data_IF_855360323663
#
_entry.id   IF_855360323663
#
_cell.length_a   1.000
_cell.length_b   1.000
_cell.length_c   1.000
_cell.angle_alpha   90.00
_cell.angle_beta   90.00
_cell.angle_gamma   90.00
#
_symmetry.space_group_name_H-M   'P 1'
#
loop_
_entity.id
_entity.type
_entity.pdbx_description
1 polymer ?
#
# COMPACT_ATOMS: atom_id res chain seq x y z
N UNK A 1 15.70 17.04 13.40
CA UNK A 1 15.01 15.63 13.47
C UNK A 1 13.54 15.30 12.84
N UNK A 2 12.87 16.62 12.88
CA UNK A 2 11.62 16.55 12.28
C UNK A 2 11.09 16.61 10.93
N UNK A 3 12.40 16.97 10.05
CA UNK A 3 12.26 16.73 8.58
C UNK A 3 12.87 15.44 7.98
N UNK A 4 13.63 15.10 9.27
CA UNK A 4 13.87 13.46 8.53
C UNK A 4 12.58 12.52 8.57
N UNK A 5 12.25 12.53 9.74
CA UNK A 5 10.81 11.69 9.47
C UNK A 5 10.23 11.90 9.25
N UNK A 6 9.41 13.92 8.48
CA UNK A 6 8.72 13.83 7.43
C UNK A 6 9.30 12.50 6.29
N UNK A 7 10.63 13.25 5.67
CA UNK A 7 10.97 12.20 4.58
C UNK A 7 10.99 10.13 4.74
N UNK A 8 10.97 10.25 5.70
CA UNK A 8 11.02 8.71 6.41
C UNK A 8 9.51 8.24 5.63
N UNK A 9 8.82 8.80 6.44
CA UNK A 9 7.29 8.85 6.08
C UNK A 9 6.58 8.58 4.80
N UNK A 10 7.14 9.84 3.94
CA UNK A 10 6.65 9.84 2.75
C UNK A 10 7.28 8.63 1.75
N UNK A 11 8.50 8.04 2.11
CA UNK A 11 9.64 6.90 1.32
C UNK A 11 8.42 5.81 1.78
N UNK A 12 8.39 5.58 3.29
CA UNK A 12 7.59 4.61 3.21
C UNK A 12 6.23 4.27 2.60
N UNK A 13 5.51 5.59 2.66
CA UNK A 13 3.82 5.52 1.87
C UNK A 13 3.97 5.17 -0.12
N UNK A 14 5.38 5.74 -0.19
CA UNK A 14 5.69 5.70 -1.79
C UNK A 14 6.13 4.42 -2.32
N UNK A 15 7.05 4.06 -0.92
CA UNK A 15 7.24 2.08 -1.23
C UNK A 15 5.86 1.16 -1.23
N UNK A 16 4.89 1.54 -0.43
CA UNK A 16 4.00 0.66 -0.49
C UNK A 16 3.39 0.52 -1.39
N UNK A 17 2.85 1.63 -2.07
CA UNK A 17 1.93 1.83 -3.23
C UNK A 17 2.77 1.14 -4.32
N UNK A 18 4.25 1.31 -4.24
CA UNK A 18 5.02 0.37 -5.31
C UNK A 18 4.67 -0.92 -5.40
N UNK A 19 4.65 -1.39 -4.19
CA UNK A 19 4.25 -2.94 -3.39
C UNK A 19 3.63 -3.16 -3.71
N UNK A 20 2.28 -2.54 -4.06
CA UNK A 20 0.88 -2.73 -3.87
C UNK A 20 0.56 -2.85 -5.73
N UNK A 21 1.19 -2.06 -6.15
CA UNK A 21 1.30 -1.77 -7.91
C UNK A 21 1.99 -3.04 -8.49
N UNK A 22 3.52 -3.04 -8.02
CA UNK A 22 4.36 -4.20 -8.96
C UNK A 22 4.38 -5.46 -8.38
N UNK A 23 3.99 -5.86 -7.22
CA UNK A 23 3.81 -7.47 -6.50
C UNK A 23 3.50 -8.17 -7.39
N UNK A 24 1.69 -7.75 -7.77
CA UNK A 24 1.32 -8.66 -8.92
C UNK A 24 2.05 -9.07 -9.87
N UNK A 25 2.89 -8.51 -10.63
CA UNK A 25 3.47 -8.88 -11.78
C UNK A 25 4.64 -9.31 -11.58
N UNK A 26 4.79 -9.93 -10.32
CA UNK A 26 6.58 -10.04 -9.83
C UNK A 26 5.90 -11.90 -10.07
N UNK A 27 7.02 -12.73 -9.82
CA UNK A 27 6.60 -14.12 -9.35
C UNK A 27 7.48 -14.55 -8.19
N UNK A 28 7.50 -13.35 -7.63
CA UNK A 28 8.31 -14.25 -6.17
C UNK A 28 7.41 -14.64 -5.19
N UNK A 29 7.39 -16.03 -4.60
CA UNK A 29 6.13 -16.39 -4.09
C UNK A 29 6.35 -15.64 -2.61
N UNK A 30 7.38 -15.52 -2.06
CA UNK A 30 7.35 -14.31 -1.09
C UNK A 30 6.41 -12.86 -0.95
N UNK A 31 6.35 -12.54 -2.47
CA UNK A 31 6.21 -11.34 -2.28
C UNK A 31 4.54 -11.54 -2.47
N UNK A 32 4.31 -12.22 -3.13
CA UNK A 32 2.70 -12.40 -3.60
C UNK A 32 1.61 -12.76 -1.89
N UNK A 33 2.66 -14.01 -1.35
CA UNK A 33 1.81 -14.13 0.37
C UNK A 33 1.69 -12.86 0.71
N UNK A 34 3.14 -12.33 0.99
CA UNK A 34 3.01 -11.05 1.62
C UNK A 34 2.07 -9.61 1.11
N UNK A 35 1.96 -9.85 -0.27
CA UNK A 35 0.99 -8.84 -0.83
C UNK A 35 -0.70 -9.51 -0.48
N UNK A 36 -0.52 -10.94 -0.70
CA UNK A 36 -1.74 -11.76 -0.44
C UNK A 36 -2.80 -11.48 0.90
N UNK A 37 -2.29 -10.89 1.84
CA UNK A 37 -2.84 -11.21 3.07
C UNK A 37 -2.79 -9.27 3.68
N UNK A 38 -1.54 -8.48 3.14
CA UNK A 38 -1.74 -6.76 3.92
C UNK A 38 -2.73 -6.72 2.75
N UNK A 39 -3.17 -6.97 1.45
CA UNK A 39 -4.03 -6.08 0.64
C UNK A 39 -5.41 -5.88 1.71
N UNK A 40 -5.88 -7.36 1.70
CA UNK A 40 -7.23 -6.75 2.85
C UNK A 40 -7.25 -6.02 4.03
N UNK A 41 -6.29 -6.22 4.76
CA UNK A 41 -6.18 -5.67 5.82
C UNK A 41 -5.83 -3.60 5.47
N UNK A 42 -5.28 -3.47 4.15
CA UNK A 42 -5.17 -2.16 4.12
C UNK A 42 -6.74 -1.44 3.40
N UNK A 43 -7.49 -2.33 3.09
CA UNK A 43 -8.39 -2.08 2.09
C UNK A 43 -9.55 -1.94 3.22
N UNK A 44 -9.64 -2.81 4.55
CA UNK A 44 -10.21 -2.63 6.01
C UNK A 44 -9.85 -1.11 6.90
N UNK A 45 -8.40 -0.97 6.60
CA UNK A 45 -8.19 0.12 7.15
C UNK A 45 -8.42 1.37 6.53
N UNK A 46 -8.42 1.23 4.69
CA UNK A 46 -9.42 2.57 4.37
C UNK A 46 -10.41 2.45 4.73
N UNK A 47 -11.57 1.33 4.62
CA UNK A 47 -13.22 1.37 4.91
C UNK A 47 -13.26 2.03 6.18
N UNK A 48 -12.37 1.85 6.97
CA UNK A 48 -12.68 2.07 8.49
C UNK A 48 -12.06 3.38 9.12
N UNK A 49 -11.00 4.14 8.07
CA UNK A 49 -10.60 5.31 8.25
C UNK A 49 -10.71 6.38 7.46
N UNK A 50 -12.14 6.59 6.96
CA UNK A 50 -12.34 7.03 6.00
C UNK A 50 -11.41 7.22 4.59
N UNK A 51 -10.83 6.31 4.08
CA UNK A 51 -9.96 6.62 3.57
C UNK A 51 -8.55 7.00 3.90
N UNK A 52 -8.12 7.52 5.06
CA UNK A 52 -7.21 8.10 5.07
C UNK A 52 -5.79 7.23 5.98
N UNK A 53 -5.12 7.38 5.52
CA UNK A 53 -3.54 6.22 6.08
C UNK A 53 -2.95 7.34 6.69
N UNK A 54 -2.68 6.36 7.82
CA UNK A 54 -1.94 6.99 8.96
C UNK A 54 -0.82 7.21 8.91
N UNK A 55 -0.08 7.26 7.79
CA UNK A 55 1.30 7.90 7.57
C UNK A 55 0.81 9.33 6.86
N UNK A 56 -0.28 9.46 6.33
CA UNK A 56 -1.07 10.59 5.90
C UNK A 56 -1.22 11.99 7.01
N UNK A 57 -2.28 11.14 8.03
CA UNK A 57 -2.26 11.82 9.43
C UNK A 57 -1.23 12.26 10.29
N UNK A 58 -0.15 11.20 10.35
CA UNK A 58 1.49 11.80 10.59
C UNK A 58 1.99 12.19 10.03
N UNK A 59 1.89 12.38 8.80
CA UNK A 59 2.52 13.68 7.69
C UNK A 59 1.90 15.15 8.30
N UNK A 60 0.74 15.20 7.81
CA UNK A 60 0.00 16.42 8.34
C UNK A 60 0.52 16.95 9.80
N UNK A 61 0.38 16.23 10.49
CA UNK A 61 0.70 16.73 12.00
C UNK A 61 2.48 17.02 12.16
N UNK A 62 2.89 16.38 11.47
CA UNK A 62 4.54 17.05 11.64
C UNK A 62 4.84 18.07 10.75
N UNK A 63 4.13 18.71 9.55
CA UNK A 63 4.03 19.47 8.47
C UNK A 63 3.15 20.42 9.28
N UNK A 64 2.35 20.26 9.93
CA UNK A 64 1.69 21.64 11.22
C UNK A 64 2.38 21.90 12.40
N UNK A 65 3.43 20.75 12.85
CA UNK A 65 4.18 20.99 13.60
C UNK A 65 5.92 21.74 13.21
N UNK A 66 6.52 21.43 11.91
CA UNK A 66 7.28 22.40 11.26
C UNK A 66 7.46 23.47 10.95
N UNK A 67 6.57 23.76 9.84
CA UNK A 67 5.62 24.74 9.48
C UNK A 67 4.69 25.92 9.73
N UNK A 68 4.05 25.49 10.83
CA UNK A 68 3.17 26.10 11.43
C UNK A 68 2.06 26.49 10.02
N UNK A 69 1.54 25.93 8.85
CA UNK A 69 0.84 26.14 8.11
C UNK A 69 -0.37 24.45 8.32
N UNK A 70 -2.01 25.31 8.30
CA UNK A 70 -2.77 23.73 8.36
C UNK A 70 -3.20 23.51 7.01
N UNK A 71 -2.41 23.84 5.83
CA UNK A 71 -2.35 23.46 4.65
C UNK A 71 -1.76 22.00 4.28
N UNK A 72 -3.68 21.53 4.19
CA UNK A 72 -3.34 19.92 4.05
C UNK A 72 -2.81 20.23 2.37
N UNK A 73 -3.40 21.03 1.58
CA UNK A 73 -2.73 20.94 0.28
C UNK A 73 -1.16 21.06 -0.09
N UNK A 74 -0.26 21.24 1.09
CA UNK A 74 1.00 21.67 1.07
C UNK A 74 1.70 20.26 1.32
N UNK A 75 1.05 19.00 1.63
CA UNK A 75 1.57 17.92 2.06
C UNK A 75 2.24 16.95 0.91
N UNK A 76 3.08 16.76 0.54
CA UNK A 76 3.81 16.30 -0.64
C UNK A 76 2.89 14.67 -0.66
N UNK A 77 2.41 14.02 0.35
CA UNK A 77 1.61 12.72 0.31
C UNK A 77 0.38 13.11 -0.46
N UNK A 78 0.00 14.31 0.21
CA UNK A 78 -1.42 15.00 -0.26
C UNK A 78 -1.19 14.92 -1.90
N UNK A 79 -0.14 15.81 -2.13
CA UNK A 79 -0.27 15.79 -4.08
C UNK A 79 0.61 14.75 -4.87
N UNK A 80 0.96 13.94 -4.19
CA UNK A 80 1.33 12.81 -4.64
C UNK A 80 0.31 11.15 -5.06
N UNK A 81 -0.44 11.48 -3.66
CA UNK A 81 -1.64 10.74 -3.74
C UNK A 81 -2.79 11.57 -4.49
N UNK A 82 -3.11 12.49 -4.36
CA UNK A 82 -4.65 12.89 -4.79
C UNK A 82 -4.65 12.87 -6.04
N UNK A 83 -4.06 12.64 -6.93
CA UNK A 83 -4.50 12.34 -8.72
C UNK A 83 -4.72 10.72 -8.42
N UNK A 84 -4.23 10.03 -7.50
CA UNK A 84 -4.81 8.32 -7.25
C UNK A 84 -6.16 8.53 -5.94
N UNK A 85 -6.16 8.92 -4.97
CA UNK A 85 -6.58 9.28 -4.40
C UNK A 85 -7.27 10.42 -3.57
N UNK A 86 -8.55 10.99 -4.01
CA UNK A 86 -8.79 12.32 -3.55
C UNK A 86 -9.59 12.20 -2.07
N UNK A 87 -8.35 12.85 -1.59
CA UNK A 87 -8.79 13.67 -0.09
C UNK A 87 -9.96 14.29 0.21
N UNK A 88 -10.27 15.29 -0.53
CA UNK A 88 -11.41 16.05 -0.47
C UNK A 88 -12.58 15.11 -0.39
N UNK A 89 -13.25 15.04 0.46
CA UNK A 89 -14.81 13.83 0.48
C UNK A 89 -15.19 14.22 -0.41
N UNK A 90 -14.99 15.38 -1.83
CA UNK A 90 -16.21 15.70 -2.96
C UNK A 90 -16.15 14.11 -3.90
N UNK A 91 -15.01 13.25 -3.80
CA UNK A 91 -15.77 12.39 -5.09
C UNK A 91 -15.82 10.61 -4.72
N UNK A 92 -16.57 10.68 -4.06
CA UNK A 92 -17.50 9.42 -3.83
C UNK A 92 -16.57 8.24 -4.74
N UNK A 93 -17.10 8.38 -5.92
CA UNK A 93 -16.35 7.89 -7.16
C UNK A 93 -14.88 7.43 -7.37
N UNK A 94 -14.18 8.41 -6.85
CA UNK A 94 -13.11 7.92 -7.10
C UNK A 94 -12.04 7.04 -5.98
N UNK A 95 -12.75 6.91 -4.79
CA UNK A 95 -12.16 6.38 -3.81
C UNK A 95 -13.16 4.28 -4.38
N UNK A 96 -14.05 4.88 -4.54
CA UNK A 96 -14.28 3.47 -5.33
C UNK A 96 -13.56 2.81 -6.11
N UNK A 97 -13.23 3.12 -7.09
CA UNK A 97 -12.39 3.17 -8.06
C UNK A 97 -11.09 2.67 -8.01
N UNK A 98 -10.33 3.50 -6.92
CA UNK A 98 -9.43 2.59 -6.37
C UNK A 98 -9.59 1.21 -5.56
N UNK A 99 -10.25 1.15 -5.07
CA UNK A 99 -10.44 0.31 -4.15
C UNK A 99 -10.83 -1.05 -5.25
N UNK A 100 -11.48 -1.10 -6.34
CA UNK A 100 -11.62 -1.86 -7.26
C UNK A 100 -10.55 -2.14 -8.06
N UNK A 101 -9.54 -1.24 -8.22
CA UNK A 101 -8.05 -1.30 -8.91
C UNK A 101 -7.29 -2.27 -7.65
N UNK A 102 -7.44 -2.07 -6.63
CA UNK A 102 -6.76 -2.69 -5.74
C UNK A 102 -7.02 -4.33 -5.19
N UNK A 103 -8.49 -4.24 -5.57
CA UNK A 103 -9.19 -5.72 -5.48
C UNK A 103 -8.37 -6.29 -7.10
N UNK A 104 -8.55 -6.18 -8.15
CA UNK A 104 -8.45 -6.64 -9.59
C UNK A 104 -6.66 -6.62 -9.15
N UNK A 105 -6.10 -6.47 -8.71
CA UNK A 105 -4.44 -6.44 -8.82
C UNK A 105 -4.32 -7.82 -7.40
N UNK A 106 -5.02 -7.77 -5.94
CA UNK A 106 -4.84 -8.52 -5.33
C UNK A 106 -5.39 -10.07 -5.66
N UNK A 107 -6.71 -10.09 -6.50
CA UNK A 107 -7.27 -11.20 -7.40
C UNK A 107 -5.85 -11.79 -8.22
N UNK A 108 -5.44 -11.23 -8.46
CA UNK A 108 -4.46 -11.18 -9.55
C UNK A 108 -2.88 -12.09 -8.74
N UNK A 109 -2.89 -11.43 -7.66
CA UNK A 109 -1.93 -11.89 -6.88
C UNK A 109 -2.25 -13.51 -6.24
N UNK A 110 -3.50 -13.53 -5.88
CA UNK A 110 -3.80 -15.18 -5.58
C UNK A 110 -4.39 -16.14 -6.58
N UNK A 111 -4.51 -15.58 -7.91
CA UNK A 111 -4.60 -17.10 -9.33
C UNK A 111 -3.48 -16.80 -9.49
N UNK A 112 -1.97 -16.20 -9.24
CA UNK A 112 -0.63 -16.81 -9.43
C UNK A 112 -0.61 -17.57 -8.51
N UNK A 113 -0.78 -17.08 -7.26
CA UNK A 113 -0.28 -18.40 -6.11
C UNK A 113 -0.89 -19.35 -6.21
N UNK A 114 -2.31 -19.91 -6.30
CA UNK A 114 -3.10 -20.82 -6.61
C UNK A 114 -2.23 -21.51 -7.75
N UNK A 115 -2.03 -20.93 -8.97
CA UNK A 115 -1.50 -21.48 -10.11
C UNK A 115 0.29 -22.07 -9.28
N UNK A 116 0.83 -21.37 -8.59
CA UNK A 116 1.87 -22.45 -8.38
C UNK A 116 2.10 -23.15 -6.75
N UNK A 117 0.46 -22.98 -6.10
CA UNK A 117 0.34 -24.01 -5.55
C UNK A 117 0.06 -25.35 -5.89
N UNK A 118 -0.78 -25.08 -7.25
CA UNK A 118 -1.09 -26.46 -8.18
C UNK A 118 -0.02 -27.26 -8.88
N UNK A 119 0.76 -26.18 -9.36
CA UNK A 119 1.89 -27.11 -9.54
C UNK A 119 2.93 -27.44 -8.87
N UNK A 120 2.85 -27.07 -7.45
CA UNK A 120 4.42 -27.88 -6.46
C UNK A 120 5.08 -26.54 -6.40
N UNK A 121 5.48 -25.51 -6.88
CA UNK A 121 5.98 -24.46 -6.76
C UNK A 121 6.40 -24.29 -5.54
N UNK A 122 5.20 -24.30 -4.75
CA UNK A 122 5.48 -23.88 -3.42
C UNK A 122 5.98 -24.98 -2.18
N UNK A 123 5.51 -25.89 -2.54
CA UNK A 123 6.61 -26.91 -2.04
C UNK A 123 7.60 -26.54 -2.08
N UNK A 124 8.39 -26.93 -3.22
CA UNK A 124 9.82 -27.25 -3.74
C UNK A 124 10.18 -26.25 -2.71
N UNK A 125 9.81 -24.83 -3.08
CA UNK A 125 10.27 -23.54 -2.64
C UNK A 125 10.30 -23.71 -0.85
N UNK A 126 9.37 -24.07 -0.10
CA UNK A 126 9.50 -24.57 1.37
C UNK A 126 10.46 -25.36 1.29
N UNK A 127 11.17 -26.45 0.96
CA UNK A 127 12.00 -27.64 0.97
C UNK A 127 12.85 -26.53 0.86
N UNK A 128 13.36 -26.17 -0.28
CA UNK A 128 14.95 -25.33 -0.18
C UNK A 128 15.02 -24.65 0.62
N UNK A 129 14.05 -23.85 1.47
CA UNK A 129 13.91 -23.01 2.62
C UNK A 129 14.76 -23.50 3.85
N UNK A 130 13.89 -24.87 4.18
CA UNK A 130 14.37 -26.47 5.52
C UNK A 130 15.87 -26.14 5.15
N UNK A 131 16.36 -26.32 3.81
CA UNK A 131 17.85 -27.36 3.57
C UNK A 131 18.68 -26.09 3.57
N UNK A 132 18.65 -24.83 3.84
CA UNK A 132 19.47 -23.71 3.83
C UNK A 132 19.61 -23.49 5.15
N UNK A 133 18.85 -23.62 6.21
CA UNK A 133 18.71 -23.79 8.11
C UNK A 133 19.84 -24.86 8.71
#
# INVERSE_FOLDING_TARGET
>A
MHKLLLYLIMLLHSLYILFVVVTPFTNSIQLLMLHSVMIPFMILHWLTNNNTCALTIIEHSLRKRIYGTDDVNECFTYRLITPIYDFKMNNEDFSSFIILVTIVLWFMSLSKLYKMYKNGDIEQYYKMLQNKI
#
